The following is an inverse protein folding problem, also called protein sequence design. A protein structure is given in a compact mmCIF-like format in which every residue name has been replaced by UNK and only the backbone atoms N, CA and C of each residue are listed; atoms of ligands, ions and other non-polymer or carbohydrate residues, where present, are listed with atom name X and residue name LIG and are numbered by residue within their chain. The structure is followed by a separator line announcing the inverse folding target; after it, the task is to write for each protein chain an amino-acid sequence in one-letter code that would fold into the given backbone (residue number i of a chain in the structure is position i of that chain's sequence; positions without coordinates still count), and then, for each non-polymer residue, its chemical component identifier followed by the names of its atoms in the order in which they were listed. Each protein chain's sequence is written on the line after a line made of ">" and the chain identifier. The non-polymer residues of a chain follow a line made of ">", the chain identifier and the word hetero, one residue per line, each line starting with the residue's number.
data_IF_137071878747
#
_entry.id   IF_137071878747
#
_cell.length_a   1.000
_cell.length_b   1.000
_cell.length_c   1.000
_cell.angle_alpha   90.00
_cell.angle_beta   90.00
_cell.angle_gamma   90.00
#
_symmetry.space_group_name_H-M   'P 1'
#
loop_
_entity.id
_entity.type
_entity.pdbx_description
1 polymer ?
#
# COMPACT_ATOMS: atom_id res chain seq x y z
N UNK A 1 48.60 25.50 10.09
CA UNK A 1 48.24 25.54 10.50
C UNK A 1 46.30 25.63 9.55
N UNK A 2 45.52 24.75 10.19
CA UNK A 2 44.38 24.23 9.59
C UNK A 2 43.25 24.45 10.94
N UNK A 3 42.33 25.14 10.39
CA UNK A 3 41.40 25.86 11.51
C UNK A 3 40.32 24.47 11.08
N UNK A 4 40.53 23.81 12.62
CA UNK A 4 39.32 23.09 12.25
C UNK A 4 38.22 23.71 12.25
N UNK A 5 37.11 23.96 11.24
CA UNK A 5 35.57 24.15 11.69
C UNK A 5 34.85 23.40 12.45
N UNK A 6 34.83 23.29 13.82
CA UNK A 6 33.72 22.77 14.53
C UNK A 6 32.44 22.94 13.98
N UNK A 7 31.70 22.02 12.94
CA UNK A 7 30.25 22.54 13.16
C UNK A 7 29.09 22.51 14.33
N UNK A 8 28.56 23.00 14.96
CA UNK A 8 27.94 23.74 15.93
C UNK A 8 26.62 22.97 15.09
N UNK A 9 26.20 21.99 15.92
CA UNK A 9 24.83 21.37 15.31
C UNK A 9 24.07 22.64 16.31
N UNK A 10 23.51 23.40 15.32
CA UNK A 10 22.17 24.08 16.12
C UNK A 10 20.92 23.08 16.35
N UNK A 11 20.82 22.89 17.48
CA UNK A 11 19.81 22.03 17.60
C UNK A 11 18.29 23.06 17.90
N UNK A 12 17.87 22.80 16.80
CA UNK A 12 16.25 23.84 16.46
C UNK A 12 15.87 23.79 17.77
N UNK A 13 15.64 24.93 18.15
CA UNK A 13 14.48 25.17 19.59
C UNK A 13 13.19 24.53 19.18
N UNK A 14 12.91 23.22 20.02
CA UNK A 14 11.95 22.25 20.32
C UNK A 14 10.57 23.30 20.24
N UNK A 15 10.57 24.87 20.52
CA UNK A 15 9.73 25.56 20.38
C UNK A 15 9.19 25.78 19.40
N UNK A 16 10.04 25.71 18.43
CA UNK A 16 9.60 26.13 16.83
C UNK A 16 8.55 25.00 16.30
N UNK A 17 8.62 23.45 16.74
CA UNK A 17 8.20 22.34 16.21
C UNK A 17 6.66 22.71 16.63
N UNK A 18 6.83 22.85 18.14
CA UNK A 18 5.46 22.60 19.04
C UNK A 18 3.98 23.34 18.49
N UNK A 19 4.03 24.80 17.28
CA UNK A 19 2.61 25.07 17.14
C UNK A 19 2.38 24.10 15.65
N UNK A 20 2.85 23.83 14.97
CA UNK A 20 3.10 22.99 13.75
C UNK A 20 2.05 21.68 14.23
N UNK A 21 3.00 20.98 15.21
CA UNK A 21 2.78 19.72 15.67
C UNK A 21 1.35 19.79 16.83
N UNK A 22 1.00 20.78 17.59
CA UNK A 22 -0.09 21.35 17.89
C UNK A 22 -1.65 21.40 17.05
N UNK A 23 -1.07 22.13 16.21
CA UNK A 23 -1.88 21.90 14.72
C UNK A 23 -2.41 20.99 14.08
N UNK A 24 -1.59 20.14 13.77
CA UNK A 24 -1.45 18.42 13.18
C UNK A 24 -2.45 17.60 14.42
N UNK A 25 -2.02 17.89 15.95
CA UNK A 25 -2.24 16.94 16.85
C UNK A 25 -3.78 17.65 16.87
N UNK A 26 -4.37 18.74 16.69
CA UNK A 26 -5.65 18.92 17.05
C UNK A 26 -6.90 18.47 15.87
N UNK A 27 -5.82 18.65 14.55
CA UNK A 27 -7.14 18.93 13.25
C UNK A 27 -6.53 17.19 13.23
N UNK A 28 -6.01 16.56 13.52
CA UNK A 28 -6.01 15.33 12.98
C UNK A 28 -6.26 14.26 14.28
N UNK A 29 -6.01 14.60 15.76
CA UNK A 29 -6.45 13.44 16.65
C UNK A 29 -7.82 13.66 16.85
N UNK A 30 -7.90 14.95 16.85
CA UNK A 30 -9.66 15.48 17.67
C UNK A 30 -10.50 14.80 16.97
N UNK A 31 -10.61 14.95 15.37
CA UNK A 31 -12.03 14.64 14.97
C UNK A 31 -11.95 12.86 15.09
N UNK A 32 -10.86 12.15 15.02
CA UNK A 32 -10.66 10.70 15.13
C UNK A 32 -10.54 10.37 16.80
N UNK A 33 -10.44 10.83 17.57
CA UNK A 33 -10.78 10.77 19.00
C UNK A 33 -12.23 10.80 19.15
N UNK A 34 -12.88 12.28 18.85
CA UNK A 34 -14.51 12.41 19.03
C UNK A 34 -15.43 11.15 17.53
N UNK A 35 -14.59 10.85 16.71
CA UNK A 35 -15.51 9.62 16.11
C UNK A 35 -15.38 8.73 16.48
N UNK A 36 -14.16 8.20 17.96
CA UNK A 36 -13.65 6.65 18.16
C UNK A 36 -14.69 6.97 19.27
N UNK A 37 -14.81 7.91 19.83
CA UNK A 37 -16.13 7.98 21.11
C UNK A 37 -16.98 7.93 20.60
N UNK A 38 -17.87 8.55 20.19
CA UNK A 38 -18.95 8.14 19.32
C UNK A 38 -19.46 6.65 18.99
N UNK A 39 -18.55 6.11 18.87
CA UNK A 39 -18.93 4.92 18.42
C UNK A 39 -19.11 3.75 19.89
N UNK A 40 -18.41 4.49 21.09
CA UNK A 40 -18.72 4.06 22.44
C UNK A 40 -20.04 4.30 23.27
N UNK A 41 -20.39 5.88 22.66
CA UNK A 41 -21.28 6.41 23.64
C UNK A 41 -22.55 6.28 23.01
N UNK A 42 -22.72 6.36 21.48
CA UNK A 42 -24.11 6.49 20.92
C UNK A 42 -24.57 5.40 20.09
N UNK A 43 -25.37 5.02 20.53
CA UNK A 43 -27.02 5.40 21.23
C UNK A 43 -27.02 5.60 22.73
N UNK A 44 -26.00 4.57 23.64
CA UNK A 44 -25.63 4.27 24.48
C UNK A 44 -24.26 3.78 24.88
N UNK A 45 -23.82 4.19 26.38
CA UNK A 45 -22.46 3.76 26.59
C UNK A 45 -22.34 2.12 26.29
N UNK A 46 -21.79 1.98 25.88
CA UNK A 46 -20.83 0.06 25.27
C UNK A 46 -20.40 -0.04 24.31
N UNK A 47 -20.56 -1.49 23.70
CA UNK A 47 -19.96 -2.20 22.39
C UNK A 47 -21.16 -2.49 21.64
N UNK A 48 -22.28 -2.03 21.86
CA UNK A 48 -23.41 -1.57 21.25
C UNK A 48 -22.92 -2.11 19.21
N UNK A 49 -22.18 -0.88 18.78
CA UNK A 49 -22.03 -0.67 17.51
C UNK A 49 -21.40 -1.73 16.83
N UNK A 50 -20.14 -2.22 18.27
CA UNK A 50 -19.04 -3.18 17.74
C UNK A 50 -19.94 -4.91 17.56
N UNK A 51 -20.71 -5.33 18.63
CA UNK A 51 -21.61 -6.00 18.56
C UNK A 51 -22.52 -6.15 17.31
N UNK A 52 -23.30 -5.39 17.15
CA UNK A 52 -24.12 -5.44 15.38
C UNK A 52 -23.02 -5.22 14.29
N UNK A 53 -22.20 -4.90 14.46
CA UNK A 53 -21.19 -5.23 13.46
C UNK A 53 -20.39 -6.45 13.16
N UNK A 54 -20.14 -7.09 14.24
CA UNK A 54 -20.24 -8.31 14.66
C UNK A 54 -21.38 -9.43 14.48
N UNK A 55 -22.24 -9.34 14.30
CA UNK A 55 -23.67 -9.80 13.97
C UNK A 55 -24.00 -9.67 12.66
N UNK A 56 -23.63 -8.50 12.03
CA UNK A 56 -23.95 -8.39 10.31
C UNK A 56 -23.17 -9.47 9.45
N UNK A 57 -23.49 -10.15 9.31
CA UNK A 57 -22.97 -11.65 7.68
C UNK A 57 -22.18 -10.44 7.13
N UNK A 58 -23.11 -9.33 6.34
CA UNK A 58 -23.02 -8.30 5.54
C UNK A 58 -21.62 -7.34 5.41
N UNK A 59 -21.42 -6.62 6.71
CA UNK A 59 -20.25 -6.36 7.22
C UNK A 59 -18.81 -7.43 7.79
N UNK A 60 -19.30 -8.34 8.04
CA UNK A 60 -17.78 -9.51 7.90
C UNK A 60 -17.31 -9.58 6.90
N UNK A 61 -18.46 -9.90 6.14
CA UNK A 61 -17.95 -10.31 4.44
C UNK A 61 -17.10 -9.53 3.74
N UNK A 62 -17.66 -8.31 3.52
CA UNK A 62 -17.23 -6.45 3.64
C UNK A 62 -15.46 -6.72 4.14
N UNK A 63 -15.90 -6.76 5.11
CA UNK A 63 -13.94 -6.57 5.96
C UNK A 63 -13.28 -7.77 5.71
N UNK A 64 -13.52 -8.88 5.50
CA UNK A 64 -12.48 -9.92 4.85
C UNK A 64 -12.48 -9.86 3.74
N UNK A 65 -13.28 -9.29 2.70
CA UNK A 65 -13.32 -8.85 1.38
C UNK A 65 -12.18 -7.65 1.08
N UNK A 66 -11.88 -7.00 2.64
CA UNK A 66 -11.55 -5.98 2.34
C UNK A 66 -9.60 -6.37 2.53
N UNK A 67 -9.69 -7.08 3.66
CA UNK A 67 -7.99 -7.47 3.94
C UNK A 67 -7.45 -8.63 2.86
N UNK A 68 -8.61 -9.64 2.28
CA UNK A 68 -8.05 -10.55 0.95
C UNK A 68 -7.53 -9.47 -0.35
N UNK A 69 -9.00 -8.69 -0.84
CA UNK A 69 -7.95 -7.45 -2.19
C UNK A 69 -7.35 -6.54 -1.51
N UNK A 70 -6.67 -6.03 -0.66
CA UNK A 70 -5.44 -5.45 0.32
C UNK A 70 -4.63 -6.32 0.30
N UNK A 71 -4.22 -7.44 0.52
CA UNK A 71 -3.69 -8.97 0.28
C UNK A 71 -2.47 -8.91 -0.99
N UNK A 72 -4.46 -9.20 -2.36
CA UNK A 72 -3.67 -9.46 -3.36
C UNK A 72 -2.93 -8.48 -4.41
N UNK A 73 -3.35 -7.08 -3.82
CA UNK A 73 -3.10 -6.28 -4.32
C UNK A 73 -1.49 -6.22 -3.96
N UNK A 74 -1.60 -5.77 -2.73
CA UNK A 74 -0.03 -5.99 -2.67
C UNK A 74 1.43 -6.98 -3.00
N UNK A 75 0.53 -8.44 -3.02
CA UNK A 75 1.45 -9.33 -3.73
C UNK A 75 1.78 -9.38 -5.04
N UNK A 76 0.37 -8.75 -5.99
CA UNK A 76 0.66 -8.19 -7.13
C UNK A 76 1.55 -7.00 -7.24
N UNK A 77 1.89 -5.87 -6.60
CA UNK A 77 2.18 -4.28 -6.76
C UNK A 77 3.22 -4.80 -6.22
N UNK A 78 4.05 -5.84 -5.65
CA UNK A 78 5.05 -6.10 -5.15
C UNK A 78 5.45 -7.05 -6.32
N UNK A 79 5.08 -7.89 -6.86
CA UNK A 79 5.41 -8.95 -7.43
C UNK A 79 6.06 -8.22 -9.03
N UNK A 80 5.03 -7.28 -9.45
CA UNK A 80 5.40 -6.53 -10.48
C UNK A 80 6.12 -5.28 -9.91
N UNK A 81 6.26 -4.69 -9.30
CA UNK A 81 7.07 -3.17 -8.91
C UNK A 81 8.70 -4.33 -8.85
N UNK A 82 9.36 -5.57 -8.44
CA UNK A 82 10.21 -5.81 -7.98
C UNK A 82 11.12 -5.73 -9.46
N UNK A 83 10.25 -6.76 -9.76
CA UNK A 83 11.67 -6.57 -11.41
C UNK A 83 11.88 -5.09 -12.05
N UNK A 84 10.93 -4.66 -12.21
CA UNK A 84 10.76 -3.06 -12.66
C UNK A 84 11.77 -2.49 -11.36
N UNK A 85 12.10 -2.27 -9.79
CA UNK A 85 12.76 -1.53 -9.66
C UNK A 85 14.10 -2.19 -9.69
N UNK A 86 14.39 -3.51 -9.97
CA UNK A 86 15.67 -4.21 -10.14
C UNK A 86 16.63 -3.86 -11.65
N UNK A 87 15.45 -3.65 -12.40
CA UNK A 87 15.66 -2.98 -14.16
C UNK A 87 16.59 -1.79 -14.05
N UNK A 88 15.81 -0.75 -12.85
CA UNK A 88 16.32 0.27 -12.79
C UNK A 88 17.70 0.42 -11.99
N UNK A 89 18.04 -0.16 -10.98
CA UNK A 89 19.51 -0.64 -10.36
C UNK A 89 21.18 -1.37 -11.39
N UNK A 90 20.16 -1.27 -12.65
CA UNK A 90 21.37 -2.60 -13.36
C UNK A 90 21.13 -1.86 -14.44
N UNK A 91 20.47 -0.54 -15.32
CA UNK A 91 20.43 0.64 -16.64
C UNK A 91 21.44 1.57 -15.92
N UNK A 92 22.00 2.21 -17.49
CA UNK A 92 22.73 3.76 -17.12
C UNK A 92 21.81 4.36 -17.01
N UNK A 93 22.38 5.72 -16.80
CA UNK A 93 21.54 6.59 -16.28
C UNK A 93 20.55 7.31 -16.84
N UNK A 94 20.37 7.70 -18.22
CA UNK A 94 19.70 7.93 -19.15
C UNK A 94 18.44 7.05 -19.33
N UNK A 95 18.36 5.43 -18.95
CA UNK A 95 17.80 4.58 -18.99
C UNK A 95 17.05 4.79 -17.89
N UNK A 96 17.87 4.55 -16.44
CA UNK A 96 17.39 4.91 -15.07
C UNK A 96 16.06 5.99 -14.61
N UNK A 97 16.91 7.33 -15.64
CA UNK A 97 15.72 8.61 -15.31
C UNK A 97 14.81 8.62 -15.69
N UNK A 98 14.81 7.84 -17.09
CA UNK A 98 13.53 7.23 -18.01
C UNK A 98 12.49 6.75 -17.12
N UNK A 99 12.86 5.86 -16.29
CA UNK A 99 11.95 4.54 -15.64
C UNK A 99 11.67 5.84 -14.52
N UNK A 100 12.42 6.54 -13.64
CA UNK A 100 11.98 7.50 -12.56
C UNK A 100 10.91 7.95 -13.15
N UNK A 101 11.36 8.61 -14.21
CA UNK A 101 10.17 9.48 -14.37
C UNK A 101 9.12 8.99 -15.05
N UNK A 102 8.55 8.03 -15.50
CA UNK A 102 7.91 7.31 -16.25
C UNK A 102 7.08 6.79 -14.63
N UNK A 103 7.78 6.48 -13.69
CA UNK A 103 6.88 5.88 -12.14
C UNK A 103 6.63 7.44 -11.80
N UNK A 104 7.52 8.74 -11.51
CA UNK A 104 6.98 9.91 -11.01
C UNK A 104 6.12 10.46 -11.62
N UNK A 105 5.56 10.16 -13.09
CA UNK A 105 4.50 10.77 -13.66
C UNK A 105 3.10 10.09 -13.56
N UNK A 106 3.25 8.79 -13.47
CA UNK A 106 2.44 7.72 -12.80
C UNK A 106 1.81 8.13 -11.56
N UNK A 107 2.56 8.66 -10.55
CA UNK A 107 2.45 9.21 -8.86
C UNK A 107 1.84 10.38 -9.37
N UNK A 108 2.17 11.90 -9.73
CA UNK A 108 1.61 12.80 -10.00
C UNK A 108 0.24 12.78 -10.84
N UNK A 109 0.02 12.34 -11.76
CA UNK A 109 -1.05 12.08 -12.18
C UNK A 109 -2.31 12.13 -11.84
N UNK A 110 -3.22 12.82 -11.99
CA UNK A 110 -5.21 12.93 -11.07
C UNK A 110 -5.44 11.33 -10.69
N UNK A 111 -6.04 10.99 -9.46
CA UNK A 111 -6.27 9.95 -9.21
C UNK A 111 -7.81 9.74 -10.03
N UNK A 112 -8.28 10.69 -9.96
CA UNK A 112 -9.94 10.59 -10.48
C UNK A 112 -9.61 10.14 -12.22
N UNK A 113 -8.47 11.21 -13.12
CA UNK A 113 -8.02 10.74 -14.37
C UNK A 113 -7.98 9.92 -14.52
N UNK A 114 -7.29 9.32 -13.67
CA UNK A 114 -6.54 7.37 -14.15
C UNK A 114 -7.89 6.48 -13.99
N UNK A 115 -8.88 6.87 -12.62
CA UNK A 115 -9.59 5.41 -12.52
C UNK A 115 -10.51 5.88 -13.82
N UNK A 116 -11.06 7.33 -14.40
CA UNK A 116 -12.08 7.32 -15.65
C UNK A 116 -11.41 6.51 -16.72
N UNK A 117 -9.88 6.66 -16.71
CA UNK A 117 -9.15 6.13 -18.36
C UNK A 117 -9.21 4.61 -17.76
N UNK A 118 -9.29 4.00 -16.55
CA UNK A 118 -9.68 2.35 -16.45
C UNK A 118 -11.23 2.01 -16.55
N UNK A 119 -12.07 2.99 -16.51
CA UNK A 119 -13.27 2.71 -16.73
C UNK A 119 -13.54 2.67 -18.38
N UNK A 120 -13.12 3.31 -19.25
CA UNK A 120 -13.07 2.97 -20.85
C UNK A 120 -12.37 2.03 -21.05
N UNK A 121 -11.50 2.17 -20.69
CA UNK A 121 -10.18 0.70 -20.94
C UNK A 121 -11.20 -0.90 -20.50
N UNK A 122 -11.71 -1.02 -19.39
CA UNK A 122 -12.43 -2.06 -18.96
C UNK A 122 -13.77 -2.10 -19.32
N UNK A 123 -14.53 -1.17 -19.89
CA UNK A 123 -16.16 -1.59 -20.64
C UNK A 123 -15.82 -2.62 -21.19
N UNK A 124 -17.21 -3.32 -21.49
CA UNK A 124 -17.30 -4.55 -22.68
C UNK A 124 -16.95 -4.32 -23.78
N UNK A 125 -17.01 -2.94 -24.41
CA UNK A 125 -16.62 -2.26 -25.62
C UNK A 125 -15.57 -1.64 -25.67
N UNK A 126 -15.07 -1.71 -24.88
CA UNK A 126 -13.53 -0.83 -24.44
C UNK A 126 -12.26 -2.00 -25.20
N UNK A 127 -11.41 -0.82 -25.24
CA UNK A 127 -9.63 -1.32 -26.09
C UNK A 127 -9.48 -2.41 -25.55
N UNK A 128 -9.59 -2.96 -23.97
CA UNK A 128 -8.83 -4.20 -23.37
C UNK A 128 -9.67 -5.68 -24.51
N UNK A 129 -11.02 -5.15 -24.26
CA UNK A 129 -11.79 -6.74 -25.01
C UNK A 129 -11.74 -6.32 -26.92
N UNK A 130 -11.79 -5.14 -26.92
CA UNK A 130 -10.84 -4.94 -28.54
C UNK A 130 -9.98 -6.10 -28.86
N UNK A 131 -8.97 -5.50 -28.11
CA UNK A 131 -7.48 -6.34 -28.13
C UNK A 131 -7.94 -7.72 -28.15
N UNK A 132 -8.41 -8.00 -26.74
CA UNK A 132 -8.85 -9.25 -26.81
C UNK A 132 -9.40 -10.02 -28.01
N UNK A 133 -10.79 -9.70 -28.46
CA UNK A 133 -11.25 -10.04 -29.96
C UNK A 133 -10.30 -10.35 -31.00
N UNK A 134 -9.27 -9.32 -30.69
CA UNK A 134 -8.25 -9.15 -31.85
C UNK A 134 -7.30 -10.66 -32.04
N UNK A 135 -6.54 -11.08 -30.68
CA UNK A 135 -6.25 -12.08 -29.83
C UNK A 135 -6.59 -13.42 -30.29
N UNK A 136 -8.36 -13.10 -30.62
CA UNK A 136 -8.79 -14.64 -31.00
C UNK A 136 -9.64 -15.20 -29.64
N UNK A 137 -9.64 -14.31 -28.60
CA UNK A 137 -9.84 -14.21 -27.13
C UNK A 137 -11.09 -14.10 -27.02
N UNK A 138 -11.99 -15.03 -26.02
CA UNK A 138 -13.16 -14.15 -25.54
C UNK A 138 -13.25 -12.84 -24.84
N UNK A 139 -14.22 -11.69 -25.13
CA UNK A 139 -14.28 -10.93 -24.21
C UNK A 139 -14.60 -11.35 -22.74
N UNK A 140 -13.94 -10.65 -21.62
CA UNK A 140 -14.47 -10.03 -20.27
C UNK A 140 -14.89 -9.15 -19.82
N UNK A 141 -15.87 -9.38 -18.75
CA UNK A 141 -16.61 -8.71 -18.16
C UNK A 141 -15.44 -8.15 -16.85
N UNK A 142 -14.65 -7.38 -17.45
CA UNK A 142 -14.41 -6.74 -16.05
C UNK A 142 -14.51 -5.64 -14.71
N UNK A 143 -15.20 -4.58 -15.60
CA UNK A 143 -16.07 -3.46 -14.98
C UNK A 143 -16.63 -3.79 -13.76
N UNK A 144 -16.95 -3.35 -13.09
CA UNK A 144 -17.99 -3.39 -11.75
C UNK A 144 -17.76 -4.60 -10.89
N UNK A 145 -16.76 -5.08 -11.31
CA UNK A 145 -15.85 -6.68 -10.76
C UNK A 145 -14.82 -6.44 -9.70
N UNK A 146 -14.87 -7.26 -8.88
CA UNK A 146 -13.62 -7.00 -7.73
C UNK A 146 -12.32 -7.08 -8.66
N UNK A 147 -12.19 -7.96 -9.50
CA UNK A 147 -10.83 -8.08 -10.83
C UNK A 147 -10.42 -6.52 -11.49
N UNK A 148 -11.60 -5.62 -11.57
CA UNK A 148 -11.77 -4.58 -12.36
C UNK A 148 -10.48 -3.57 -11.46
N UNK A 149 -11.21 -3.97 -10.01
CA UNK A 149 -10.94 -2.57 -9.24
C UNK A 149 -9.72 -2.97 -8.24
N UNK A 150 -9.25 -4.28 -8.37
CA UNK A 150 -7.81 -4.62 -7.92
C UNK A 150 -6.96 -4.31 -9.14
N UNK A 151 -6.70 -5.07 -10.54
CA UNK A 151 -6.37 -3.98 -11.73
C UNK A 151 -5.78 -2.82 -11.63
N UNK A 152 -7.21 -1.66 -11.42
CA UNK A 152 -6.90 -0.36 -11.27
C UNK A 152 -6.54 0.15 -9.98
N UNK A 153 -6.18 -0.73 -8.69
CA UNK A 153 -6.00 -0.59 -7.64
C UNK A 153 -4.41 -0.58 -7.98
N UNK A 154 -3.71 -1.92 -8.23
CA UNK A 154 -2.42 -2.36 -8.70
C UNK A 154 -1.53 -1.03 -9.11
N UNK A 155 -2.70 -0.31 -10.64
CA UNK A 155 -1.87 0.35 -11.33
C UNK A 155 -1.83 1.67 -10.56
N UNK A 156 -2.12 2.07 -9.79
CA UNK A 156 -2.59 3.35 -8.85
C UNK A 156 -1.30 3.42 -7.97
N UNK A 157 -1.16 2.00 -7.45
CA UNK A 157 -0.48 1.54 -5.85
C UNK A 157 0.59 1.35 -6.12
N UNK A 158 1.49 1.19 -7.26
CA UNK A 158 2.98 0.41 -8.14
C UNK A 158 3.98 1.32 -7.73
N UNK A 159 3.47 2.74 -7.80
CA UNK A 159 5.14 3.46 -7.49
C UNK A 159 5.24 3.57 -6.02
N UNK A 160 4.17 3.24 -5.21
CA UNK A 160 4.18 3.08 -3.61
C UNK A 160 5.16 1.65 -3.29
N UNK A 161 4.89 0.78 -4.45
CA UNK A 161 6.12 -0.37 -4.08
C UNK A 161 7.48 0.13 -4.76
N UNK A 162 7.40 0.64 -6.27
CA UNK A 162 8.98 0.51 -6.67
C UNK A 162 9.71 2.00 -5.64
N UNK A 163 9.19 2.79 -5.34
CA UNK A 163 10.18 3.46 -4.73
C UNK A 163 10.71 2.90 -3.43
N UNK A 164 10.44 2.49 -2.88
CA UNK A 164 11.18 1.42 -1.37
C UNK A 164 11.68 0.58 -1.78
N UNK A 165 11.55 -0.05 -3.14
CA UNK A 165 12.24 -1.27 -3.35
C UNK A 165 13.71 -0.93 -3.93
N UNK A 166 13.56 0.30 -4.91
CA UNK A 166 14.69 0.88 -5.74
C UNK A 166 15.73 1.56 -4.65
N UNK A 167 15.05 2.32 -3.49
CA UNK A 167 15.81 3.03 -2.27
C UNK A 167 16.68 2.13 -1.65
N UNK A 168 16.12 0.91 -1.69
CA UNK A 168 16.76 -0.27 -0.84
C UNK A 168 18.08 -1.63 -1.81
N UNK A 169 17.29 -1.25 -3.29
CA UNK A 169 18.68 -1.97 -3.75
C UNK A 169 19.88 -0.98 -4.38
N UNK A 170 19.44 0.11 -4.27
CA UNK A 170 20.60 1.29 -4.69
C UNK A 170 21.57 0.96 -3.27
N UNK A 171 21.72 0.28 -2.77
CA UNK A 171 22.38 0.29 -1.09
C UNK A 171 23.13 -1.06 -1.22
N UNK A 172 22.78 -1.98 -1.89
CA UNK A 172 23.29 -2.73 -2.03
C UNK A 172 24.28 -3.37 -3.14
N UNK A 173 25.28 -3.76 -2.49
CA UNK A 173 27.07 -3.50 -3.29
C UNK A 173 26.67 -4.55 -4.52
N UNK A 174 27.01 -4.18 -5.42
CA UNK A 174 27.18 -4.59 -6.85
C UNK A 174 27.81 -5.79 -6.79
N UNK A 175 29.33 -6.07 -6.40
CA UNK A 175 30.14 -6.77 -5.82
C UNK A 175 30.21 -8.15 -5.55
N UNK A 176 28.57 -8.13 -4.89
CA UNK A 176 28.18 -9.05 -4.17
C UNK A 176 27.82 -10.62 -4.76
N UNK A 177 27.12 -10.18 -5.73
CA UNK A 177 26.69 -11.51 -7.31
C UNK A 177 27.86 -11.70 -8.34
N UNK A 178 28.82 -10.84 -8.16
CA UNK A 178 29.81 -11.63 -9.14
C UNK A 178 30.60 -12.11 -8.20
N UNK A 179 31.24 -11.72 -6.90
CA UNK A 179 31.56 -12.84 -5.49
C UNK A 179 31.01 -13.98 -5.81
N UNK A 180 29.58 -14.12 -5.50
CA UNK A 180 29.37 -15.85 -4.99
C UNK A 180 29.76 -16.40 -6.52
N UNK A 181 29.56 -15.94 -8.08
CA UNK A 181 29.35 -16.38 -9.47
C UNK A 181 31.13 -16.97 -9.07
N UNK A 182 31.96 -16.21 -8.49
CA UNK A 182 33.42 -16.30 -8.44
C UNK A 182 33.40 -17.73 -7.73
N UNK A 183 33.32 -18.01 -6.35
CA UNK A 183 32.52 -18.96 -5.90
C UNK A 183 31.90 -20.38 -5.95
N UNK A 184 31.23 -20.08 -7.34
CA UNK A 184 30.98 -21.25 -8.49
C UNK A 184 29.35 -21.17 -8.45
N UNK A 185 28.98 -20.42 -7.57
CA UNK A 185 27.40 -20.45 -7.79
C UNK A 185 26.97 -19.98 -9.01
N UNK A 186 26.21 -20.70 -9.22
CA UNK A 186 25.07 -20.95 -10.46
C UNK A 186 24.31 -18.89 -10.18
N UNK A 187 24.08 -18.19 -11.28
CA UNK A 187 23.70 -17.09 -11.29
C UNK A 187 22.09 -17.02 -10.33
N UNK A 188 21.16 -17.93 -10.73
CA UNK A 188 19.79 -17.96 -10.26
C UNK A 188 19.96 -18.10 -8.28
N UNK A 189 21.67 -18.76 -8.02
CA UNK A 189 21.51 -19.80 -6.99
C UNK A 189 22.08 -18.04 -6.28
N UNK A 190 23.13 -17.41 -6.83
CA UNK A 190 23.31 -16.31 -6.25
C UNK A 190 22.63 -14.92 -5.94
N UNK A 191 21.21 -15.33 -7.02
CA UNK A 191 20.13 -14.40 -6.75
C UNK A 191 19.24 -14.47 -5.73
N UNK A 192 18.95 -15.69 -5.60
CA UNK A 192 17.59 -16.20 -3.96
C UNK A 192 18.82 -16.17 -2.90
N UNK A 193 19.96 -16.63 -3.61
CA UNK A 193 20.48 -16.82 -1.61
C UNK A 193 20.99 -15.52 -1.14
N UNK A 194 21.65 -14.45 -1.82
CA UNK A 194 22.81 -13.41 -1.69
C UNK A 194 21.81 -12.21 -2.06
N UNK A 195 21.42 -11.98 -3.02
CA UNK A 195 20.33 -10.80 -3.26
C UNK A 195 19.03 -10.59 -2.54
N UNK A 196 18.33 -11.38 -3.14
CA UNK A 196 16.86 -11.16 -3.16
C UNK A 196 16.81 -11.30 -1.35
N UNK A 197 17.46 -11.81 -0.44
CA UNK A 197 17.66 -11.58 1.32
C UNK A 197 18.15 -10.11 1.53
N UNK A 198 18.90 -9.64 0.65
CA UNK A 198 19.33 -8.32 1.08
C UNK A 198 18.00 -6.69 0.84
N UNK A 199 17.37 -7.68 -0.03
CA UNK A 199 15.86 -6.69 -0.71
C UNK A 199 14.56 -6.84 0.12
N UNK A 200 14.73 -7.42 1.00
CA UNK A 200 13.29 -8.10 2.18
C UNK A 200 13.21 -6.78 2.83
N UNK A 201 14.27 -5.54 3.21
CA UNK A 201 13.87 -4.45 4.00
C UNK A 201 13.16 -3.31 3.06
N UNK A 202 13.36 -3.55 1.62
CA UNK A 202 11.96 -2.73 0.85
C UNK A 202 11.50 -3.44 0.62
N UNK A 203 11.55 -4.98 -0.52
CA UNK A 203 10.07 -5.66 -0.15
C UNK A 203 8.95 -5.70 1.51
N UNK A 204 9.56 -5.30 2.09
CA UNK A 204 8.74 -4.79 3.62
C UNK A 204 8.14 -3.92 3.49
N UNK A 205 8.94 -2.63 3.51
CA UNK A 205 8.00 -1.38 3.17
C UNK A 205 7.60 -1.20 2.60
N UNK A 206 8.17 -1.59 0.77
CA UNK A 206 6.68 -1.45 0.15
C UNK A 206 5.40 -2.07 0.21
N UNK A 207 5.40 -3.21 0.86
CA UNK A 207 4.87 -4.53 1.11
C UNK A 207 3.68 -3.55 1.88
N UNK A 208 4.40 -3.11 3.24
CA UNK A 208 3.76 -2.76 4.57
C UNK A 208 2.92 -1.08 3.82
N UNK A 209 3.20 -0.52 3.03
CA UNK A 209 3.06 1.16 2.60
C UNK A 209 1.89 0.83 1.54
N UNK A 210 2.03 -0.05 1.01
CA UNK A 210 0.50 -0.19 -0.08
C UNK A 210 -0.62 -1.68 0.47
N UNK A 211 -0.01 -1.74 1.19
CA UNK A 211 -1.31 -2.91 2.31
C UNK A 211 -2.16 -1.67 2.94
N UNK A 212 -1.26 -0.78 3.65
CA UNK A 212 -2.20 0.38 4.38
C UNK A 212 -2.66 1.08 3.95
N UNK A 213 -2.27 1.47 2.16
CA UNK A 213 -2.94 2.48 1.35
C UNK A 213 -4.07 1.44 0.45
N UNK A 214 -4.02 0.76 0.61
CA UNK A 214 -4.99 -0.21 -0.24
C UNK A 214 -6.32 -0.60 1.05
N UNK A 215 -6.20 -0.62 1.84
CA UNK A 215 -7.38 -0.89 3.05
C UNK A 215 -8.08 0.65 3.05
N UNK A 216 -7.23 1.55 2.97
CA UNK A 216 -8.02 3.14 3.35
C UNK A 216 -8.65 3.69 1.35
N UNK A 217 -8.07 2.73 0.69
CA UNK A 217 -8.75 3.22 -0.59
C UNK A 217 -10.06 3.16 -1.00
N UNK A 218 -10.42 4.29 -1.39
CA UNK A 218 -11.96 4.42 -1.75
C UNK A 218 -12.77 4.97 -3.39
N UNK A 219 -11.84 6.28 -3.52
CA UNK A 219 -12.08 6.46 -4.98
C UNK A 219 -12.04 5.47 -6.08
N UNK A 220 -11.36 4.68 -6.30
CA UNK A 220 -10.67 3.40 -7.40
C UNK A 220 -11.86 2.10 -7.56
N UNK A 221 -11.85 1.72 -6.00
CA UNK A 221 -13.13 1.03 -5.80
C UNK A 221 -14.42 1.37 -6.07
N UNK A 222 -14.90 2.45 -5.81
CA UNK A 222 -16.16 3.66 -5.92
C UNK A 222 -16.34 3.45 -7.07
N UNK A 223 -15.19 4.28 -8.31
CA UNK A 223 -16.02 3.88 -9.84
C UNK A 223 -15.59 3.23 -10.23
N UNK A 224 -15.03 1.71 -10.14
CA UNK A 224 -14.70 0.98 -10.92
C UNK A 224 -15.13 -0.73 -10.41
N UNK A 225 -16.51 -0.40 -9.24
CA UNK A 225 -16.41 -1.65 -8.32
C UNK A 225 -18.30 -1.48 -8.48
N UNK A 226 -18.76 -2.28 -7.72
CA UNK A 226 -20.05 -2.29 -7.73
C UNK A 226 -20.46 -2.45 -6.13
N UNK A 227 -21.90 -2.35 -5.72
CA UNK A 227 -22.05 -2.12 -4.23
C UNK A 227 -21.62 -4.03 -4.38
N UNK A 228 -22.13 -5.19 -4.81
CA UNK A 228 -22.02 -6.20 -4.54
C UNK A 228 -20.59 -6.87 -4.08
N UNK A 229 -19.36 -5.83 -4.63
CA UNK A 229 -18.25 -6.13 -4.05
C UNK A 229 -17.27 -5.11 -3.48
N UNK A 230 -18.27 -3.96 -2.52
CA UNK A 230 -17.99 -2.86 -2.02
C UNK A 230 -16.60 -3.57 -0.80
N UNK A 231 -16.07 -2.60 -0.61
CA UNK A 231 -14.81 -2.36 0.55
C UNK A 231 -15.43 -1.67 1.53
N UNK A 232 -14.48 -2.21 2.92
CA UNK A 232 -14.93 -1.28 3.97
C UNK A 232 -14.87 -0.12 3.80
N UNK A 233 -14.11 1.08 3.44
CA UNK A 233 -13.87 2.58 2.89
C UNK A 233 -15.24 2.71 2.57
N UNK A 234 -15.56 2.06 1.58
CA UNK A 234 -17.02 2.08 0.58
C UNK A 234 -18.14 2.02 1.54
N UNK A 235 -18.56 0.92 2.32
CA UNK A 235 -19.17 0.81 3.51
C UNK A 235 -19.36 2.07 4.54
N UNK A 236 -17.98 2.41 5.12
CA UNK A 236 -18.21 3.65 6.18
C UNK A 236 -18.27 4.98 5.10
N UNK A 237 -17.96 5.30 4.22
CA UNK A 237 -18.69 6.25 3.21
C UNK A 237 -20.03 6.55 3.19
N UNK A 238 -21.19 5.13 3.16
CA UNK A 238 -22.66 4.96 3.10
C UNK A 238 -22.55 5.50 4.37
N UNK A 239 -22.68 4.84 5.58
CA UNK A 239 -22.47 5.36 6.94
C UNK A 239 -22.59 6.61 7.07
N UNK A 240 -21.43 7.40 6.69
CA UNK A 240 -21.15 8.88 6.72
C UNK A 240 -22.20 9.80 5.92
N UNK A 241 -22.26 9.29 4.32
CA UNK A 241 -22.74 10.48 3.87
C UNK A 241 -24.01 9.98 3.51
N UNK A 242 -24.98 8.77 3.55
CA UNK A 242 -26.27 8.15 3.39
C UNK A 242 -26.86 7.90 4.38
N UNK A 243 -26.45 7.03 5.28
CA UNK A 243 -26.94 7.19 6.75
C UNK A 243 -26.96 7.79 7.98
N UNK A 244 -26.31 8.86 7.45
CA UNK A 244 -25.86 9.93 8.95
C UNK A 244 -25.92 8.57 10.12
N UNK A 245 -25.02 7.77 10.03
CA UNK A 245 -24.86 6.62 11.51
C UNK A 245 -23.11 6.83 11.44
N UNK A 246 -23.02 8.26 12.60
CA UNK A 246 -21.73 8.31 12.57
C UNK A 246 -20.78 7.22 13.82
N UNK A 247 -21.87 7.03 14.63
CA UNK A 247 -21.03 5.63 15.41
C UNK A 247 -20.82 4.85 15.14
N UNK A 248 -21.92 4.16 13.71
CA UNK A 248 -21.84 3.18 12.89
C UNK A 248 -20.12 2.82 12.24
N UNK A 249 -20.22 4.31 11.90
CA UNK A 249 -19.45 4.74 10.77
C UNK A 249 -18.12 4.60 11.76
N UNK A 250 -17.61 5.26 13.26
CA UNK A 250 -16.94 5.12 13.81
C UNK A 250 -16.52 3.38 14.15
N UNK A 251 -17.47 3.04 14.99
CA UNK A 251 -17.23 1.25 14.65
C UNK A 251 -16.20 0.51 13.46
N UNK A 252 -16.72 0.78 12.39
CA UNK A 252 -16.03 0.38 11.06
C UNK A 252 -14.58 0.65 11.00
N UNK A 253 -14.75 2.07 11.44
CA UNK A 253 -13.20 3.08 11.15
C UNK A 253 -12.40 2.11 12.55
N UNK A 254 -12.49 1.99 13.76
CA UNK A 254 -11.98 1.61 14.68
C UNK A 254 -11.82 0.11 14.52
N UNK A 255 -12.72 -0.96 14.17
CA UNK A 255 -12.58 -2.24 13.82
C UNK A 255 -11.54 -2.23 12.79
N UNK A 256 -11.39 -1.66 11.63
CA UNK A 256 -10.54 -1.35 10.88
C UNK A 256 -8.93 -0.73 10.74
N UNK A 257 -8.91 -0.19 11.89
CA UNK A 257 -7.65 0.54 12.20
C UNK A 257 -6.62 -0.47 13.51
N UNK A 258 -7.94 -1.49 14.10
CA UNK A 258 -6.74 -2.17 15.23
C UNK A 258 -6.52 -3.34 14.72
N UNK A 259 -7.61 -4.10 13.25
CA UNK A 259 -6.90 -5.32 12.42
C UNK A 259 -5.77 -4.98 11.77
N UNK A 260 -5.96 -3.37 11.13
CA UNK A 260 -4.55 -2.97 10.41
C UNK A 260 -3.41 -3.15 11.11
N UNK A 261 -4.00 -2.96 13.04
CA UNK A 261 -2.46 -2.34 13.66
C UNK A 261 -2.01 -3.88 13.83
N UNK A 262 -3.05 -4.10 14.10
CA UNK A 262 -2.43 -6.03 14.40
C UNK A 262 -1.94 -6.89 13.43
N UNK A 263 -2.31 -6.94 12.08
CA UNK A 263 -1.79 -7.26 11.09
C UNK A 263 -0.06 -6.77 10.60
N UNK A 264 0.00 -5.32 10.47
CA UNK A 264 1.36 -4.52 11.00
C UNK A 264 2.45 -5.01 12.10
N UNK A 265 1.27 -5.20 13.23
CA UNK A 265 2.43 -5.79 14.10
C UNK A 265 2.92 -7.12 13.99
N UNK A 266 2.47 -8.01 13.86
CA UNK A 266 2.42 -9.51 13.25
C UNK A 266 3.82 -9.10 11.94
N UNK A 267 3.30 -8.67 10.99
CA UNK A 267 4.09 -8.30 10.21
C UNK A 267 6.27 -7.77 10.64
N UNK A 268 5.71 -6.60 10.76
CA UNK A 268 7.06 -6.53 11.75
C UNK A 268 7.50 -7.58 12.72
N UNK A 269 6.97 -8.12 13.65
CA UNK A 269 7.36 -9.11 14.42
C UNK A 269 8.06 -10.14 13.87
N UNK A 270 7.40 -11.03 12.30
CA UNK A 270 8.14 -11.46 11.71
C UNK A 270 9.20 -11.23 11.22
N UNK A 271 9.03 -9.90 10.56
CA UNK A 271 10.30 -9.87 10.05
C UNK A 271 11.49 -9.41 10.78
N UNK A 272 11.17 -9.13 12.14
CA UNK A 272 12.55 -9.22 13.26
C UNK A 272 13.20 -10.27 13.66
N UNK A 273 12.12 -11.54 13.49
CA UNK A 273 12.67 -12.92 13.96
C UNK A 273 13.56 -13.53 12.06
N UNK A 274 13.54 -12.95 11.49
CA UNK A 274 13.98 -13.37 10.29
C UNK A 274 15.47 -12.75 10.45
N UNK A 275 15.55 -11.31 10.72
CA UNK A 275 16.46 -10.79 10.91
C UNK A 275 17.72 -11.43 12.45
N UNK A 276 16.92 -11.71 13.03
CA UNK A 276 17.56 -12.15 14.51
C UNK A 276 18.26 -13.49 13.97
N UNK A 277 17.38 -14.50 13.55
CA UNK A 277 18.03 -15.63 13.22
C UNK A 277 19.20 -16.05 12.29
N UNK A 278 19.49 -14.62 11.46
CA UNK A 278 20.76 -14.52 10.34
C UNK A 278 21.62 -14.05 11.22
N UNK A 279 21.68 -13.10 12.36
CA UNK A 279 22.63 -12.46 13.22
C UNK A 279 23.10 -13.67 13.37
N UNK A 280 22.82 -14.57 13.82
CA UNK A 280 23.53 -16.23 14.88
C UNK A 280 23.79 -16.90 14.00
N UNK A 281 23.59 -17.06 12.82
CA UNK A 281 24.23 -18.12 11.63
C UNK A 281 25.41 -17.52 10.72
N UNK A 282 26.14 -16.02 10.95
CA UNK A 282 27.08 -15.71 10.63
C UNK A 282 27.93 -15.10 11.82
#
# INVERSE_FOLDING_TARGET
>A
MTKKQTVQGRRAPFWGVLPAGGLVGVFFFLPLALLLWRSFSEPSLGLQNYTELLGDPTAKTILIRTFVVAFTITAATVLLGYPYAYVMTRVGPRARTLLMAIVLIAFWNSLLAKSFAWIIILQDSGPLNDLLKALGLSPVHLLGTQAGVTLGMIQVLLPFAILPLYATMLTIDRSLMPAAQGLGARRSVAFVKVYLPLTVPGIMAGSLLVFVLSLGFYITPDLLGSPQNSLLSQLIGVHVQRLLDFPGAGALGASLLVLTLVVVAVAARLARGLYAVRAKDG
#
